data_IF_137581556143
#
_entry.id   IF_137581556143
#
_cell.length_a   1.000
_cell.length_b   1.000
_cell.length_c   1.000
_cell.angle_alpha   90.00
_cell.angle_beta   90.00
_cell.angle_gamma   90.00
#
_symmetry.space_group_name_H-M   'P 1'
#
loop_
_entity.id
_entity.type
_entity.pdbx_description
1 polymer ?
#
# COMPACT_ATOMS: atom_id res chain seq x y z
N UNK A 1 12.37 13.80 3.92
CA UNK A 1 13.10 14.79 3.69
C UNK A 1 12.60 16.16 2.71
N UNK A 2 11.71 15.97 1.81
CA UNK A 2 11.30 17.41 0.92
C UNK A 2 10.09 18.16 1.73
N UNK A 3 9.46 17.43 2.93
CA UNK A 3 8.40 18.48 3.84
C UNK A 3 9.13 19.66 4.09
N UNK A 4 10.61 19.61 4.66
CA UNK A 4 11.62 20.40 5.54
C UNK A 4 12.02 21.75 4.21
N UNK A 5 11.51 21.74 3.23
CA UNK A 5 12.06 22.47 2.17
C UNK A 5 11.23 22.76 1.34
N UNK A 6 9.81 23.11 1.65
CA UNK A 6 8.62 22.71 1.10
C UNK A 6 8.36 22.74 -0.31
N UNK A 7 9.23 21.81 -0.72
CA UNK A 7 9.01 21.09 -2.17
C UNK A 7 7.52 20.39 -2.20
N UNK A 8 6.15 20.72 -3.02
CA UNK A 8 5.66 19.96 -3.57
C UNK A 8 6.17 18.70 -3.70
N UNK A 9 5.46 17.61 -3.19
CA UNK A 9 5.80 16.01 -3.65
C UNK A 9 4.31 15.20 -3.72
N UNK A 10 4.20 14.98 -5.04
CA UNK A 10 3.17 13.91 -4.90
C UNK A 10 4.19 12.66 -5.12
N UNK A 11 3.19 11.41 -4.61
CA UNK A 11 3.95 10.22 -4.53
C UNK A 11 2.74 9.16 -5.13
N UNK A 12 3.23 8.10 -5.52
CA UNK A 12 1.97 6.99 -6.14
C UNK A 12 1.85 5.95 -4.91
N UNK A 13 1.13 5.81 -4.63
CA UNK A 13 1.15 4.60 -3.02
C UNK A 13 1.02 3.14 -3.69
N UNK A 14 1.44 2.49 -2.84
CA UNK A 14 1.75 0.63 -3.23
C UNK A 14 0.92 0.07 -2.28
N UNK A 15 -0.16 0.38 -1.82
CA UNK A 15 -1.66 -0.58 -0.74
C UNK A 15 -1.52 -1.54 -1.33
N UNK A 16 -2.27 -2.88 -0.42
CA UNK A 16 -2.33 -4.07 -1.02
C UNK A 16 -4.03 -3.77 -2.11
N UNK A 17 -3.77 -4.38 -3.33
CA UNK A 17 -5.20 -4.53 -3.73
C UNK A 17 -5.81 -5.65 -3.85
N UNK A 18 -6.87 -5.57 -4.26
CA UNK A 18 -7.89 -7.05 -4.64
C UNK A 18 -8.73 -6.64 -5.68
N UNK A 19 -9.59 -5.81 -5.31
CA UNK A 19 -10.46 -5.33 -6.77
C UNK A 19 -10.11 -4.38 -7.80
N UNK A 20 -9.39 -3.63 -7.11
CA UNK A 20 -8.97 -2.53 -7.45
C UNK A 20 -10.26 -1.60 -8.09
N UNK A 21 -11.36 -1.75 -8.15
CA UNK A 21 -12.61 -0.95 -8.69
C UNK A 21 -13.15 -0.45 -7.57
N UNK A 22 -12.61 0.05 -6.16
CA UNK A 22 -13.62 0.61 -5.35
C UNK A 22 -14.57 0.22 -4.14
N UNK A 23 -14.66 -1.65 -4.30
CA UNK A 23 -15.34 -1.88 -4.05
C UNK A 23 -15.10 -2.88 -2.65
N UNK A 24 -13.77 -3.17 -2.66
CA UNK A 24 -13.14 -3.92 -1.38
C UNK A 24 -12.56 -3.32 -0.29
N UNK A 25 -12.41 -2.09 -0.34
CA UNK A 25 -11.25 -1.33 0.60
C UNK A 25 -9.68 -1.48 1.16
N UNK A 26 -9.89 -2.98 0.28
CA UNK A 26 -8.10 -3.28 0.83
C UNK A 26 -7.03 -2.44 0.27
N UNK A 27 -7.49 -1.51 -0.60
CA UNK A 27 -6.03 -0.22 -0.77
C UNK A 27 -6.61 0.76 -0.33
N UNK A 28 -7.21 0.86 1.17
CA UNK A 28 -7.60 2.42 1.83
C UNK A 28 -6.02 2.69 2.09
N UNK A 29 -6.38 3.92 2.50
CA UNK A 29 -5.13 4.72 2.93
C UNK A 29 -5.62 6.04 3.44
N UNK A 30 -4.79 6.31 4.76
CA UNK A 30 -5.68 7.91 5.73
C UNK A 30 -4.55 8.99 4.81
N UNK A 31 -5.44 9.78 4.05
CA UNK A 31 -4.34 10.91 3.31
C UNK A 31 -4.92 12.44 4.11
N UNK A 32 -4.37 12.84 4.95
CA UNK A 32 -4.66 14.24 5.36
C UNK A 32 -6.21 13.82 6.39
N UNK A 33 -5.90 13.19 6.94
CA UNK A 33 -7.07 12.50 8.15
C UNK A 33 -8.26 12.22 7.54
N UNK A 34 -8.55 11.73 6.37
CA UNK A 34 -9.20 10.74 5.93
C UNK A 34 -9.21 9.38 4.94
N UNK A 35 -10.09 8.68 4.96
CA UNK A 35 -9.60 7.21 4.68
C UNK A 35 -10.60 7.69 3.10
N UNK A 36 -9.35 7.07 1.88
CA UNK A 36 -9.76 7.24 0.64
C UNK A 36 -9.11 5.54 0.17
N UNK A 37 -9.55 5.82 -1.00
CA UNK A 37 -9.21 4.47 -1.98
C UNK A 37 -7.88 4.47 -2.92
N UNK A 38 -7.02 4.01 -2.84
CA UNK A 38 -5.96 4.19 -3.62
C UNK A 38 -6.11 3.98 -5.22
N UNK A 39 -6.72 2.60 -5.29
CA UNK A 39 -7.59 2.49 -6.78
C UNK A 39 -7.96 3.26 -7.68
N UNK A 40 -8.88 4.25 -6.63
CA UNK A 40 -10.28 4.94 -7.47
C UNK A 40 -9.66 6.75 -6.99
N UNK A 41 -9.52 6.79 -5.79
CA UNK A 41 -9.25 8.20 -5.08
C UNK A 41 -7.26 8.51 -5.80
N UNK A 42 -6.71 7.21 -5.81
CA UNK A 42 -5.55 7.93 -6.77
C UNK A 42 -4.72 7.12 -7.65
N UNK A 43 -3.80 6.47 -7.87
CA UNK A 43 -2.73 6.02 -6.57
C UNK A 43 -1.77 7.09 -6.12
N UNK A 44 -2.25 8.14 -7.11
CA UNK A 44 -0.89 9.39 -6.61
C UNK A 44 -1.65 10.59 -5.62
N UNK A 45 -1.08 10.96 -4.50
CA UNK A 45 -1.28 11.84 -2.90
C UNK A 45 -0.10 12.74 -3.03
N UNK A 46 -0.91 13.71 -2.47
CA UNK A 46 0.13 14.20 -1.35
C UNK A 46 1.00 14.10 -0.59
N UNK A 47 2.04 13.34 -0.70
CA UNK A 47 2.99 12.75 0.34
C UNK A 47 3.73 13.58 1.41
N UNK A 48 2.67 15.09 1.48
CA UNK A 48 3.17 15.12 3.07
C UNK A 48 1.91 15.00 3.82
N UNK A 49 0.83 14.22 3.39
CA UNK A 49 -0.38 13.94 4.08
C UNK A 49 -0.65 12.46 3.88
N UNK A 50 0.17 12.24 3.26
CA UNK A 50 0.19 10.20 4.06
C UNK A 50 0.33 10.03 5.08
N UNK A 51 -0.54 9.17 6.06
CA UNK A 51 -0.14 8.30 6.82
C UNK A 51 0.45 7.11 6.57
N UNK A 52 2.16 6.92 6.84
CA UNK A 52 3.49 6.04 6.24
C UNK A 52 2.95 5.13 7.18
N UNK A 53 2.77 5.12 8.70
CA UNK A 53 2.88 4.13 9.77
C UNK A 53 1.97 3.66 9.60
N UNK A 54 0.78 3.69 9.03
CA UNK A 54 -0.54 3.13 8.64
C UNK A 54 -0.55 2.68 7.74
N UNK A 55 0.49 2.70 6.51
CA UNK A 55 -0.02 2.40 5.52
C UNK A 55 1.71 0.79 5.09
N UNK A 56 2.61 1.26 5.97
CA UNK A 56 3.72 0.15 6.80
C UNK A 56 2.93 -0.89 7.18
N UNK A 57 2.29 -0.61 7.86
CA UNK A 57 1.58 -1.75 9.60
C UNK A 57 0.41 -2.52 8.19
N UNK A 58 -0.13 -2.34 7.41
CA UNK A 58 -1.23 -2.38 6.32
C UNK A 58 0.00 -3.41 5.29
N UNK A 59 1.07 -2.98 4.76
CA UNK A 59 1.12 -3.78 3.88
C UNK A 59 2.07 -5.20 4.71
N UNK A 60 2.75 -5.43 5.33
CA UNK A 60 3.02 -6.45 6.43
C UNK A 60 1.65 -7.36 6.54
N UNK A 61 0.76 -7.20 6.68
CA UNK A 61 -0.41 -8.13 7.07
C UNK A 61 -0.34 -9.29 6.29
N UNK A 62 0.35 -10.11 5.21
CA UNK A 62 0.32 -10.75 4.67
C UNK A 62 1.74 -11.49 4.40
N UNK A 63 2.75 -11.03 5.09
CA UNK A 63 4.20 -11.70 4.90
C UNK A 63 4.43 -12.79 5.21
N UNK A 64 4.14 -13.40 6.27
CA UNK A 64 3.73 -15.01 6.71
C UNK A 64 3.28 -15.30 5.68
N UNK A 65 2.02 -15.43 5.41
CA UNK A 65 1.62 -16.16 4.15
C UNK A 65 2.06 -16.30 2.59
N UNK A 66 2.77 -14.91 2.22
CA UNK A 66 3.60 -14.54 1.56
C UNK A 66 5.17 -15.55 1.17
N UNK A 67 5.49 -15.54 2.50
CA UNK A 67 6.90 -16.64 2.52
C UNK A 67 6.45 -18.14 2.60
N UNK A 68 5.37 -18.56 2.95
CA UNK A 68 5.21 -19.86 2.64
C UNK A 68 4.74 -20.44 1.50
N UNK A 69 3.82 -19.44 0.49
CA UNK A 69 3.54 -18.96 -0.55
C UNK A 69 4.69 -19.50 -1.48
N UNK A 70 5.55 -19.01 -1.48
CA UNK A 70 7.08 -18.91 -1.91
C UNK A 70 7.57 -19.93 -1.66
N UNK A 71 7.42 -20.76 -0.18
CA UNK A 71 8.17 -21.79 -0.15
C UNK A 71 7.62 -23.16 -0.53
N UNK A 72 6.29 -23.17 -0.24
CA UNK A 72 5.69 -24.40 -1.00
C UNK A 72 5.96 -24.41 -2.17
N UNK A 73 6.06 -23.27 -3.07
CA UNK A 73 6.15 -23.32 -4.75
C UNK A 73 7.46 -23.53 -5.15
N UNK A 74 8.63 -23.51 -3.85
CA UNK A 74 10.25 -23.62 -4.37
C UNK A 74 10.17 -24.95 -4.29
N UNK A 75 9.45 -25.51 -3.15
CA UNK A 75 9.33 -27.22 -3.39
C UNK A 75 8.82 -27.91 -3.98
N UNK A 76 8.00 -27.67 -4.55
CA UNK A 76 7.16 -28.34 -5.26
C UNK A 76 8.36 -28.51 -7.09
N UNK A 77 8.85 -27.14 -7.19
CA UNK A 77 9.89 -27.32 -8.25
C UNK A 77 11.19 -28.45 -8.03
N UNK A 78 11.28 -28.39 -7.09
CA UNK A 78 12.45 -29.49 -6.58
C UNK A 78 12.09 -30.56 -6.45
N UNK A 79 10.73 -31.05 -6.34
CA UNK A 79 10.69 -32.38 -6.11
C UNK A 79 10.33 -33.21 -7.73
#
# INVERSE_FOLDING_TARGET
MTREFNVPTIVSLNPIMVDGTGMCGGCRVTVGGKTQFACVDGPEFDGHRVDYDELMLRLQAYCEEEKECHEDFCNLRNA
#
